data_IF_258738719260
#
_entry.id   IF_258738719260
#
_cell.length_a   1.000
_cell.length_b   1.000
_cell.length_c   1.000
_cell.angle_alpha   90.00
_cell.angle_beta   90.00
_cell.angle_gamma   90.00
#
_symmetry.space_group_name_H-M   'P 1'
#
loop_
_entity.id
_entity.type
_entity.pdbx_description
1 polymer ?
#
# COMPACT_ATOMS: atom_id res chain seq x y z
N UNK A 1 29.53 15.87 72.10
CA UNK A 1 28.70 14.89 71.47
C UNK A 1 28.79 14.73 69.89
N UNK A 2 30.00 14.05 69.51
CA UNK A 2 30.26 12.37 69.43
C UNK A 2 28.60 11.98 68.27
N UNK A 3 29.29 11.75 66.75
CA UNK A 3 30.54 11.07 66.26
C UNK A 3 29.97 11.35 64.93
N UNK A 4 31.50 11.67 63.96
CA UNK A 4 31.41 10.99 62.85
C UNK A 4 32.91 10.12 62.82
N UNK A 5 33.00 9.12 62.33
CA UNK A 5 34.17 8.38 61.27
C UNK A 5 33.31 7.85 60.21
N UNK A 6 33.61 8.17 58.69
CA UNK A 6 34.53 7.42 57.75
C UNK A 6 34.66 6.52 57.38
N UNK A 7 34.55 6.60 55.90
CA UNK A 7 35.40 5.81 54.78
C UNK A 7 35.64 4.66 54.63
N UNK A 8 36.16 3.66 53.43
CA UNK A 8 37.03 2.74 53.12
C UNK A 8 35.98 2.01 52.19
N UNK A 9 36.22 2.29 50.84
CA UNK A 9 36.99 2.15 49.52
C UNK A 9 37.63 0.41 49.59
N UNK A 10 37.30 -0.25 48.34
CA UNK A 10 37.70 -1.17 47.50
C UNK A 10 37.49 -1.36 46.24
N UNK A 11 37.28 -0.55 44.85
CA UNK A 11 38.80 -1.33 44.25
C UNK A 11 38.42 -2.65 43.65
N UNK A 12 38.12 -3.13 42.48
CA UNK A 12 38.72 -4.01 41.52
C UNK A 12 38.85 -3.72 40.33
N UNK A 13 39.33 -3.75 39.31
CA UNK A 13 39.54 -3.35 37.91
C UNK A 13 39.53 -5.00 37.54
N UNK A 14 38.85 -5.24 36.26
CA UNK A 14 38.77 -5.77 35.45
C UNK A 14 38.38 -5.30 33.59
N UNK A 15 39.82 -5.14 32.97
CA UNK A 15 39.46 -5.07 31.67
C UNK A 15 39.49 -6.27 30.67
N UNK A 16 38.56 -5.86 29.30
CA UNK A 16 39.03 -6.74 28.53
C UNK A 16 37.45 -7.08 28.33
N UNK A 17 36.47 -7.24 27.51
CA UNK A 17 37.36 -7.59 25.36
C UNK A 17 36.42 -6.90 25.19
N UNK A 18 36.62 -5.95 23.53
CA UNK A 18 36.01 -5.85 22.68
C UNK A 18 34.52 -6.95 22.22
N UNK A 19 33.18 -6.87 22.03
CA UNK A 19 32.69 -7.55 21.13
C UNK A 19 31.93 -6.90 20.25
N UNK A 20 32.36 -6.78 18.62
CA UNK A 20 31.67 -7.03 17.52
C UNK A 20 30.24 -6.89 17.60
N UNK A 21 30.09 -5.55 17.07
CA UNK A 21 28.21 -5.30 16.33
C UNK A 21 28.61 -5.68 14.96
N UNK A 22 29.17 -6.65 14.59
CA UNK A 22 29.35 -7.06 12.72
C UNK A 22 28.37 -8.36 13.05
N UNK A 23 27.42 -8.85 13.42
CA UNK A 23 26.68 -9.86 12.86
C UNK A 23 24.89 -9.44 13.53
N UNK A 24 24.36 -8.92 12.98
CA UNK A 24 22.69 -8.72 13.03
C UNK A 24 22.31 -9.21 11.82
N UNK A 25 22.39 -11.18 11.97
CA UNK A 25 21.87 -11.99 10.84
C UNK A 25 20.03 -11.97 10.89
N UNK A 26 19.80 -11.57 10.08
CA UNK A 26 17.94 -11.31 9.49
C UNK A 26 17.82 -12.94 9.97
N UNK A 27 16.69 -13.33 10.62
CA UNK A 27 16.31 -14.76 11.30
C UNK A 27 15.06 -14.38 10.22
N UNK A 28 14.84 -15.41 8.91
CA UNK A 28 13.36 -15.40 8.51
C UNK A 28 13.19 -16.13 8.91
N UNK A 29 11.94 -15.92 10.05
CA UNK A 29 10.85 -16.70 11.09
C UNK A 29 10.28 -17.27 10.04
N UNK A 30 10.49 -18.57 9.06
CA UNK A 30 10.22 -19.90 9.16
C UNK A 30 8.86 -20.63 10.46
N UNK A 31 7.97 -19.28 11.06
CA UNK A 31 7.32 -20.09 11.82
C UNK A 31 6.15 -21.29 11.21
N UNK A 32 6.69 -22.70 11.61
CA UNK A 32 6.17 -23.54 11.40
C UNK A 32 4.59 -24.00 12.38
N UNK A 33 3.87 -24.17 12.21
CA UNK A 33 2.93 -24.53 13.40
C UNK A 33 3.09 -25.65 14.09
N UNK A 34 2.52 -26.23 15.22
CA UNK A 34 2.70 -27.19 15.97
C UNK A 34 2.49 -28.44 15.38
N UNK A 35 2.71 -29.24 14.97
CA UNK A 35 2.28 -31.12 14.82
C UNK A 35 2.81 -31.48 13.91
N UNK A 36 4.56 -31.13 13.04
CA UNK A 36 4.94 -31.85 12.02
C UNK A 36 5.89 -32.79 12.87
N UNK A 37 6.46 -34.26 11.96
CA UNK A 37 7.07 -35.25 12.93
C UNK A 37 8.03 -34.85 11.70
N UNK A 38 9.63 -35.60 12.27
CA UNK A 38 10.62 -35.20 12.00
C UNK A 38 11.30 -36.34 10.61
N UNK A 39 11.85 -35.78 9.52
CA UNK A 39 13.21 -36.21 8.71
C UNK A 39 13.87 -35.40 7.97
N UNK A 40 15.12 -35.87 8.11
CA UNK A 40 16.67 -35.37 7.70
C UNK A 40 16.77 -35.82 5.98
N UNK A 41 18.03 -35.03 5.20
CA UNK A 41 17.38 -34.96 4.36
C UNK A 41 18.49 -35.52 3.43
N UNK A 42 18.09 -35.34 1.53
CA UNK A 42 18.46 -35.82 0.88
C UNK A 42 19.16 -34.49 -0.19
N UNK A 43 20.12 -34.32 -0.16
CA UNK A 43 21.27 -33.36 -1.26
C UNK A 43 20.26 -33.66 -3.08
N UNK A 44 19.84 -33.12 -3.82
CA UNK A 44 20.31 -33.33 -5.05
C UNK A 44 20.35 -32.05 -5.45
N UNK A 45 21.65 -31.50 -6.16
CA UNK A 45 22.01 -30.90 -7.12
C UNK A 45 21.31 -30.49 -8.43
N UNK A 46 21.63 -28.87 -8.89
CA UNK A 46 21.52 -28.58 -10.16
C UNK A 46 20.64 -27.63 -10.68
N UNK A 47 21.72 -26.36 -11.02
CA UNK A 47 21.73 -25.96 -12.19
C UNK A 47 20.25 -24.71 -13.12
N UNK A 48 20.71 -23.41 -12.80
CA UNK A 48 20.35 -22.63 -14.27
C UNK A 48 19.46 -22.10 -14.92
N UNK A 49 19.45 -20.80 -14.45
CA UNK A 49 19.35 -19.75 -15.76
C UNK A 49 18.15 -19.27 -16.35
N UNK A 50 17.48 -17.97 -16.27
CA UNK A 50 16.91 -17.02 -17.11
C UNK A 50 15.93 -16.62 -17.59
N UNK A 51 15.31 -15.49 -17.65
CA UNK A 51 14.26 -14.74 -18.62
C UNK A 51 12.83 -14.93 -18.26
N UNK A 52 12.52 -13.63 -17.05
CA UNK A 52 11.02 -13.96 -17.65
C UNK A 52 10.87 -12.17 -18.87
N UNK A 53 9.62 -13.14 -19.13
CA UNK A 53 8.82 -12.17 -20.51
C UNK A 53 8.00 -11.45 -19.58
N UNK A 54 7.88 -9.86 -19.95
CA UNK A 54 6.44 -9.34 -20.03
C UNK A 54 6.24 -9.69 -21.38
N UNK A 55 4.29 -10.01 -20.66
CA UNK A 55 3.67 -9.63 -21.97
C UNK A 55 2.78 -8.15 -21.92
N UNK A 56 2.93 -7.86 -23.09
CA UNK A 56 2.38 -6.53 -23.76
C UNK A 56 0.73 -6.98 -24.04
N UNK A 57 0.33 -5.86 -23.64
CA UNK A 57 -1.16 -5.72 -24.57
C UNK A 57 -1.40 -6.08 -25.71
N UNK A 58 -2.56 -6.77 -26.20
CA UNK A 58 -2.74 -7.33 -28.09
C UNK A 58 -3.02 -5.81 -28.52
N UNK A 59 -2.70 -5.47 -30.08
CA UNK A 59 -3.39 -4.25 -30.38
C UNK A 59 -4.52 -4.24 -31.30
N UNK A 60 -5.72 -3.14 -31.67
CA UNK A 60 -7.49 -3.45 -32.17
C UNK A 60 -7.26 -3.45 -33.42
N UNK A 61 -7.79 -4.31 -33.62
CA UNK A 61 -7.66 -4.43 -35.69
C UNK A 61 -8.80 -3.30 -36.58
N UNK A 62 -8.13 -2.47 -37.45
CA UNK A 62 -8.86 -1.75 -38.02
C UNK A 62 -9.94 -2.13 -39.07
N UNK A 63 -10.95 -1.30 -39.16
CA UNK A 63 -11.97 -1.83 -40.28
C UNK A 63 -11.26 -1.98 -41.31
N UNK A 64 -11.75 -2.79 -42.44
CA UNK A 64 -11.64 -3.43 -43.76
C UNK A 64 -12.44 -4.46 -44.23
N UNK A 65 -13.52 -4.25 -44.94
CA UNK A 65 -14.19 -4.97 -46.00
C UNK A 65 -15.32 -6.14 -46.10
N UNK A 66 -16.46 -6.07 -46.04
CA UNK A 66 -17.29 -7.51 -46.38
C UNK A 66 -17.32 -8.69 -47.25
N UNK A 67 -16.83 -9.62 -46.53
CA UNK A 67 -18.04 -10.07 -47.94
C UNK A 67 -18.16 -11.79 -46.92
N UNK A 68 -19.62 -12.17 -46.88
CA UNK A 68 -20.64 -13.43 -46.39
C UNK A 68 -19.74 -14.53 -47.06
N UNK A 69 -19.42 -15.50 -45.75
CA UNK A 69 -19.86 -16.97 -46.86
C UNK A 69 -19.92 -17.72 -45.07
N UNK A 70 -21.34 -18.96 -45.40
CA UNK A 70 -21.53 -19.46 -43.87
C UNK A 70 -20.52 -20.48 -43.83
N UNK A 71 -20.09 -20.63 -42.34
CA UNK A 71 -20.37 -21.62 -41.66
C UNK A 71 -20.68 -22.07 -40.38
N UNK A 72 -21.54 -22.39 -40.12
CA UNK A 72 -21.50 -23.45 -38.11
C UNK A 72 -21.80 -24.84 -38.34
N UNK A 73 -20.61 -25.26 -38.07
CA UNK A 73 -20.30 -26.48 -38.01
C UNK A 73 -21.23 -27.00 -36.54
N UNK A 74 -21.92 -27.51 -36.89
CA UNK A 74 -22.89 -28.79 -35.25
C UNK A 74 -22.13 -30.18 -35.07
N UNK A 75 -21.16 -30.02 -34.20
CA UNK A 75 -20.69 -31.51 -33.87
C UNK A 75 -21.71 -31.99 -32.85
N UNK A 76 -22.30 -32.79 -33.61
CA UNK A 76 -22.39 -34.17 -32.84
C UNK A 76 -22.21 -34.91 -31.44
N UNK A 77 -23.20 -35.40 -30.67
CA UNK A 77 -23.33 -36.68 -30.32
C UNK A 77 -24.87 -37.29 -30.76
N UNK A 78 -24.67 -37.97 -31.32
CA UNK A 78 -24.49 -39.74 -30.90
C UNK A 78 -25.31 -40.37 -29.57
N UNK A 79 -25.83 -41.99 -29.69
CA UNK A 79 -26.30 -42.84 -30.78
C UNK A 79 -27.33 -43.36 -30.37
N UNK A 80 -28.32 -44.54 -31.01
CA UNK A 80 -27.72 -45.63 -31.30
C UNK A 80 -28.32 -46.37 -32.69
N UNK A 81 -27.52 -46.61 -33.80
CA UNK A 81 -26.86 -48.31 -33.77
C UNK A 81 -28.27 -48.95 -34.45
N UNK A 82 -28.51 -49.57 -35.76
CA UNK A 82 -27.61 -50.48 -36.00
C UNK A 82 -27.50 -50.83 -37.39
N UNK A 83 -26.13 -51.25 -38.57
CA UNK A 83 -25.91 -52.16 -39.70
C UNK A 83 -26.26 -51.34 -41.00
N UNK A 84 -25.34 -51.13 -41.75
CA UNK A 84 -24.50 -51.80 -42.60
C UNK A 84 -24.69 -52.83 -42.94
N UNK A 85 -25.48 -52.26 -44.60
CA UNK A 85 -24.78 -52.33 -45.61
C UNK A 85 -25.08 -54.15 -45.76
N UNK A 86 -25.49 -53.77 -47.12
CA UNK A 86 -25.24 -55.08 -48.34
C UNK A 86 -25.97 -54.90 -49.41
N UNK A 87 -25.50 -54.99 -50.71
CA UNK A 87 -25.81 -54.55 -52.30
C UNK A 87 -27.30 -55.46 -52.37
N UNK A 88 -28.44 -55.00 -53.10
CA UNK A 88 -29.41 -55.72 -54.08
C UNK A 88 -29.46 -56.60 -54.82
N UNK A 89 -28.75 -57.24 -54.21
CA UNK A 89 -28.59 -58.73 -55.08
C UNK A 89 -30.20 -59.58 -55.11
N UNK A 90 -30.68 -59.08 -56.11
CA UNK A 90 -32.16 -60.06 -56.44
C UNK A 90 -31.92 -61.44 -55.71
N UNK A 91 -32.14 -61.83 -54.35
CA UNK A 91 -32.48 -63.30 -53.93
C UNK A 91 -34.06 -63.20 -54.64
N UNK A 92 -34.24 -64.58 -55.19
CA UNK A 92 -35.89 -64.69 -55.78
C UNK A 92 -36.03 -65.00 -54.39
N UNK A 93 -37.12 -64.92 -54.28
CA UNK A 93 -38.62 -65.05 -53.30
C UNK A 93 -39.88 -65.96 -54.52
N UNK A 94 -39.55 -66.86 -54.64
CA UNK A 94 -40.84 -67.66 -55.28
C UNK A 94 -41.60 -67.80 -53.93
N UNK A 95 -42.79 -67.41 -53.68
CA UNK A 95 -44.00 -67.69 -52.88
C UNK A 95 -44.83 -67.18 -53.22
N UNK A 96 -45.93 -67.11 -54.29
CA UNK A 96 -47.56 -66.76 -54.51
C UNK A 96 -47.84 -65.96 -54.88
N UNK A 97 -47.73 -65.41 -56.06
CA UNK A 97 -48.75 -64.75 -56.41
C UNK A 97 -50.36 -65.22 -56.08
N UNK A 98 -50.66 -64.58 -55.21
CA UNK A 98 -52.13 -64.81 -54.96
C UNK A 98 -52.49 -62.93 -55.32
N UNK A 99 -52.42 -62.89 -56.33
CA UNK A 99 -53.22 -62.07 -57.28
C UNK A 99 -54.73 -62.39 -56.96
N UNK A 100 -55.01 -61.55 -55.87
CA UNK A 100 -56.60 -61.58 -55.78
C UNK A 100 -56.44 -60.29 -55.75
N UNK A 101 -57.24 -59.91 -56.97
CA UNK A 101 -57.94 -58.74 -57.69
C UNK A 101 -58.29 -58.43 -56.40
N UNK A 102 -57.82 -57.18 -55.67
CA UNK A 102 -58.80 -56.68 -54.27
C UNK A 102 -60.17 -56.14 -55.21
N UNK A 103 -61.17 -56.41 -54.27
CA UNK A 103 -62.68 -56.41 -54.78
C UNK A 103 -62.61 -54.77 -54.70
N UNK A 104 -63.57 -54.19 -55.63
CA UNK A 104 -63.62 -52.26 -55.69
C UNK A 104 -63.92 -52.50 -54.14
N UNK A 105 -64.54 -52.73 -53.45
CA UNK A 105 -64.97 -52.58 -52.08
C UNK A 105 -64.03 -52.64 -51.38
N UNK A 106 -62.78 -53.34 -51.76
CA UNK A 106 -61.56 -53.14 -50.54
C UNK A 106 -60.86 -52.05 -50.96
N UNK A 107 -60.93 -51.76 -52.33
CA UNK A 107 -59.71 -50.54 -52.67
C UNK A 107 -61.14 -49.19 -52.21
N UNK A 108 -61.96 -49.35 -52.23
CA UNK A 108 -63.07 -48.08 -51.57
C UNK A 108 -62.26 -47.97 -50.23
N UNK A 109 -62.81 -49.22 -49.46
CA UNK A 109 -62.28 -49.23 -47.98
C UNK A 109 -61.12 -48.25 -47.53
N UNK A 110 -59.60 -48.60 -48.21
CA UNK A 110 -58.76 -48.31 -48.10
C UNK A 110 -58.47 -46.76 -48.77
N UNK A 111 -59.21 -46.47 -49.54
CA UNK A 111 -59.33 -45.11 -49.97
C UNK A 111 -59.77 -44.52 -48.64
N UNK A 112 -61.22 -44.51 -48.57
CA UNK A 112 -62.01 -44.04 -47.21
C UNK A 112 -61.03 -43.80 -46.06
N UNK A 113 -60.01 -45.05 -45.37
CA UNK A 113 -59.13 -44.98 -44.37
C UNK A 113 -57.84 -44.45 -44.70
N UNK A 114 -57.40 -43.81 -45.97
CA UNK A 114 -56.54 -43.55 -46.31
C UNK A 114 -56.83 -41.57 -46.57
N UNK A 115 -57.72 -41.55 -46.04
CA UNK A 115 -58.68 -40.08 -46.27
C UNK A 115 -59.06 -39.56 -45.17
N UNK A 116 -59.40 -40.52 -44.14
CA UNK A 116 -59.58 -40.24 -42.60
C UNK A 116 -58.08 -40.10 -42.29
N UNK A 117 -57.17 -40.66 -42.37
CA UNK A 117 -55.51 -40.69 -41.99
C UNK A 117 -54.99 -39.37 -42.31
N UNK A 118 -55.30 -38.88 -43.70
CA UNK A 118 -55.27 -37.45 -44.34
C UNK A 118 -55.88 -36.24 -43.25
N UNK A 119 -56.78 -36.79 -43.01
CA UNK A 119 -57.63 -35.19 -42.17
C UNK A 119 -57.25 -35.60 -40.66
N UNK A 120 -56.53 -36.69 -40.16
CA UNK A 120 -56.08 -36.85 -38.70
C UNK A 120 -54.84 -36.12 -38.73
N UNK A 121 -54.05 -36.48 -39.62
CA UNK A 121 -52.65 -35.57 -40.11
C UNK A 121 -52.67 -34.69 -40.07
N UNK A 122 -53.57 -33.49 -40.89
CA UNK A 122 -53.75 -32.44 -41.54
C UNK A 122 -54.18 -31.71 -39.73
N UNK A 123 -55.23 -32.12 -39.20
CA UNK A 123 -54.85 -31.40 -37.59
C UNK A 123 -54.07 -31.30 -36.60
N UNK A 124 -53.03 -32.82 -37.05
CA UNK A 124 -52.14 -32.81 -36.24
C UNK A 124 -51.40 -31.56 -36.53
N UNK A 125 -50.86 -31.79 -38.06
CA UNK A 125 -50.28 -30.60 -38.55
C UNK A 125 -50.04 -29.32 -37.80
N UNK A 126 -51.83 -29.12 -38.10
CA UNK A 126 -52.13 -27.56 -37.70
C UNK A 126 -51.91 -27.21 -36.28
N UNK A 127 -51.81 -28.57 -35.36
CA UNK A 127 -51.64 -28.15 -33.81
C UNK A 127 -50.14 -28.16 -33.71
N UNK A 128 -49.48 -28.78 -34.49
CA UNK A 128 -47.83 -28.55 -34.63
C UNK A 128 -47.55 -27.18 -34.82
N UNK A 129 -48.14 -26.73 -35.43
CA UNK A 129 -47.65 -25.09 -36.35
C UNK A 129 -47.68 -24.43 -34.88
N UNK A 130 -49.42 -24.10 -34.56
CA UNK A 130 -49.62 -23.32 -33.39
C UNK A 130 -48.87 -23.70 -32.01
N UNK A 131 -48.43 -24.81 -32.21
CA UNK A 131 -47.33 -25.03 -31.02
C UNK A 131 -45.95 -24.33 -31.23
N UNK A 132 -45.40 -24.10 -32.95
CA UNK A 132 -44.38 -23.34 -33.10
C UNK A 132 -44.90 -21.97 -32.52
N UNK A 133 -45.23 -21.65 -33.69
CA UNK A 133 -45.47 -19.91 -32.97
C UNK A 133 -45.74 -19.43 -31.52
N UNK A 134 -46.43 -20.39 -31.28
CA UNK A 134 -46.56 -19.99 -29.17
C UNK A 134 -45.07 -20.33 -28.88
N UNK A 135 -44.31 -21.25 -29.05
CA UNK A 135 -42.78 -20.86 -28.72
C UNK A 135 -41.94 -20.17 -29.05
N UNK A 136 -42.37 -19.80 -30.98
CA UNK A 136 -41.44 -18.57 -31.22
C UNK A 136 -41.71 -16.94 -30.58
N UNK A 137 -42.80 -17.08 -30.35
CA UNK A 137 -43.95 -15.91 -29.51
C UNK A 137 -43.07 -16.11 -28.07
N UNK A 138 -42.94 -16.66 -27.71
CA UNK A 138 -42.39 -17.14 -25.99
C UNK A 138 -40.72 -16.48 -25.78
N UNK A 139 -39.93 -17.26 -26.76
CA UNK A 139 -39.01 -16.97 -27.37
C UNK A 139 -38.32 -15.58 -27.34
N UNK A 140 -39.58 -15.04 -28.23
CA UNK A 140 -39.19 -13.14 -28.57
C UNK A 140 -39.29 -12.83 -27.04
N UNK A 141 -39.83 -13.09 -26.86
CA UNK A 141 -40.42 -12.54 -25.33
C UNK A 141 -38.95 -12.69 -24.00
N UNK A 142 -38.91 -13.71 -24.19
CA UNK A 142 -37.74 -13.98 -23.49
C UNK A 142 -36.54 -13.28 -24.06
N UNK A 143 -36.02 -13.09 -25.04
CA UNK A 143 -35.04 -12.62 -25.88
C UNK A 143 -35.05 -10.92 -25.43
N UNK A 144 -36.39 -10.22 -25.31
CA UNK A 144 -36.50 -8.81 -24.73
C UNK A 144 -36.29 -8.50 -23.65
N UNK A 145 -36.93 -9.66 -22.84
CA UNK A 145 -36.67 -9.42 -21.36
C UNK A 145 -35.00 -9.08 -20.69
N UNK A 146 -34.29 -10.02 -21.83
CA UNK A 146 -33.19 -10.14 -21.55
C UNK A 146 -32.00 -8.94 -22.18
N UNK A 147 -32.56 -8.72 -23.25
CA UNK A 147 -32.17 -7.37 -24.07
C UNK A 147 -32.58 -6.00 -22.80
N UNK A 148 -33.58 -6.11 -22.43
CA UNK A 148 -33.81 -4.85 -21.28
C UNK A 148 -33.10 -5.48 -20.30
N UNK A 149 -33.20 -6.03 -19.70
CA UNK A 149 -32.65 -6.37 -18.07
C UNK A 149 -30.78 -5.65 -18.86
N UNK A 150 -30.26 -6.23 -19.37
CA UNK A 150 -29.06 -5.67 -19.41
C UNK A 150 -28.54 -4.60 -20.09
N UNK A 151 -29.67 -3.92 -20.94
CA UNK A 151 -29.46 -2.63 -21.43
C UNK A 151 -29.63 -1.66 -19.69
N UNK A 152 -30.71 -1.88 -19.26
CA UNK A 152 -30.74 -1.55 -17.74
C UNK A 152 -29.56 -1.17 -16.72
N UNK A 153 -28.68 -2.81 -16.94
CA UNK A 153 -27.69 -3.32 -15.98
C UNK A 153 -26.23 -1.89 -16.91
N UNK A 154 -26.59 -1.95 -18.05
CA UNK A 154 -25.25 -1.11 -18.82
C UNK A 154 -25.69 0.30 -18.23
N UNK A 155 -26.74 0.92 -18.18
CA UNK A 155 -27.25 2.42 -17.86
C UNK A 155 -26.58 2.60 -17.01
N UNK A 156 -27.21 1.65 -16.07
CA UNK A 156 -27.18 1.54 -14.35
C UNK A 156 -25.00 1.79 -14.05
N UNK A 157 -24.67 0.73 -14.56
CA UNK A 157 -23.06 1.18 -14.73
C UNK A 157 -22.74 1.94 -14.98
N UNK A 158 -22.92 2.39 -16.27
CA UNK A 158 -22.43 3.58 -17.24
C UNK A 158 -22.89 4.97 -16.23
N UNK A 159 -23.85 4.97 -15.58
CA UNK A 159 -24.24 5.98 -14.43
C UNK A 159 -23.05 6.11 -13.19
N UNK A 160 -23.11 5.02 -13.10
CA UNK A 160 -21.74 4.62 -11.78
C UNK A 160 -20.93 5.32 -11.99
N UNK A 161 -20.33 4.67 -13.41
CA UNK A 161 -18.69 5.36 -13.67
C UNK A 161 -18.73 6.66 -13.59
N UNK A 162 -19.87 7.07 -14.48
CA UNK A 162 -19.91 8.58 -14.59
C UNK A 162 -19.68 9.32 -13.03
N UNK A 163 -20.61 9.11 -12.12
CA UNK A 163 -20.48 9.59 -10.59
C UNK A 163 -19.06 9.37 -10.13
N UNK A 164 -18.25 8.32 -10.48
CA UNK A 164 -17.23 7.91 -10.17
C UNK A 164 -15.66 9.11 -10.50
N UNK A 165 -16.45 9.29 -12.04
CA UNK A 165 -15.44 9.41 -12.80
C UNK A 165 -15.23 11.14 -12.09
N UNK A 166 -16.65 11.79 -11.87
CA UNK A 166 -16.68 12.88 -11.47
C UNK A 166 -16.15 13.15 -9.89
N UNK A 167 -16.37 12.63 -9.07
CA UNK A 167 -15.95 12.68 -7.99
C UNK A 167 -14.42 12.73 -7.64
N UNK A 168 -13.47 11.58 -8.70
CA UNK A 168 -12.25 11.78 -8.78
C UNK A 168 -12.04 13.10 -9.22
N UNK A 169 -12.37 13.66 -10.34
CA UNK A 169 -12.01 14.78 -10.86
C UNK A 169 -11.92 15.97 -10.00
N UNK A 170 -13.14 15.54 -9.14
CA UNK A 170 -13.34 17.05 -7.78
C UNK A 170 -12.12 16.91 -6.88
N UNK A 171 -11.72 15.49 -6.31
CA UNK A 171 -10.25 15.15 -5.67
C UNK A 171 -9.31 15.20 -6.27
N UNK A 172 -9.07 15.56 -7.58
CA UNK A 172 -8.09 15.78 -8.36
C UNK A 172 -7.87 17.28 -8.20
N UNK A 173 -8.68 18.03 -8.54
CA UNK A 173 -8.35 18.98 -8.67
C UNK A 173 -8.22 20.14 -7.34
N UNK A 174 -9.41 19.62 -5.86
CA UNK A 174 -8.71 19.87 -4.71
C UNK A 174 -7.43 19.68 -4.27
N UNK A 175 -6.89 18.34 -4.61
CA UNK A 175 -5.40 18.20 -4.41
C UNK A 175 -4.38 18.92 -4.93
N UNK A 176 -4.75 19.35 -6.62
CA UNK A 176 -4.13 20.55 -7.05
C UNK A 176 -4.11 22.19 -6.27
N UNK A 177 -5.58 22.33 -5.93
CA UNK A 177 -5.08 23.47 -5.28
C UNK A 177 -4.65 23.32 -4.44
N UNK A 178 -4.68 22.71 -3.21
CA UNK A 178 -3.80 22.60 -1.86
C UNK A 178 -2.16 22.62 -2.14
N UNK A 179 -1.84 21.54 -3.26
CA UNK A 179 -0.37 21.42 -3.63
C UNK A 179 0.12 23.48 -4.14
N UNK A 180 -0.84 23.68 -5.02
CA UNK A 180 -0.35 25.28 -5.46
C UNK A 180 -0.45 26.06 -4.25
N UNK A 181 -1.46 26.05 -2.95
CA UNK A 181 -0.87 27.06 -1.99
C UNK A 181 -0.02 26.88 -1.32
N UNK A 182 0.45 24.55 -0.80
CA UNK A 182 1.68 24.69 -0.48
C UNK A 182 2.71 25.00 -1.24
N UNK A 183 3.21 25.31 -2.05
CA UNK A 183 4.44 25.67 -3.54
C UNK A 183 4.00 27.02 -3.00
N UNK A 184 3.48 27.92 -3.28
CA UNK A 184 3.29 29.86 -2.88
C UNK A 184 3.60 29.50 -1.40
N UNK A 185 3.39 28.99 -0.46
CA UNK A 185 4.07 28.74 1.19
C UNK A 185 5.16 28.91 1.39
N UNK A 186 5.39 27.51 0.41
CA UNK A 186 7.29 27.17 1.10
C UNK A 186 8.14 28.05 0.26
N UNK A 187 7.76 29.17 -1.49
CA UNK A 187 8.23 29.60 -1.71
C UNK A 187 8.75 31.12 -0.84
N UNK A 188 7.44 31.20 -0.13
CA UNK A 188 7.10 32.80 0.74
C UNK A 188 8.17 32.35 1.92
N UNK A 189 8.00 30.85 2.44
CA UNK A 189 9.09 30.76 3.81
C UNK A 189 10.36 30.59 3.35
N UNK A 190 10.89 30.25 2.06
CA UNK A 190 12.31 30.09 1.87
C UNK A 190 12.39 31.82 1.70
N UNK A 191 11.56 32.45 0.99
CA UNK A 191 12.58 33.87 0.82
C UNK A 191 12.43 34.40 2.15
N UNK A 192 11.42 34.32 3.75
CA UNK A 192 12.26 34.83 4.09
C UNK A 192 12.95 33.99 5.22
N UNK A 193 13.12 33.35 5.18
CA UNK A 193 14.72 32.57 5.49
C UNK A 193 15.43 33.25 4.81
N UNK A 194 15.52 33.50 3.34
CA UNK A 194 17.03 34.55 2.84
C UNK A 194 17.14 35.87 3.23
N UNK A 195 15.44 36.69 3.68
CA UNK A 195 15.98 37.95 4.32
C UNK A 195 16.45 37.68 6.21
N UNK A 196 16.06 36.65 6.71
CA UNK A 196 16.85 36.33 8.04
C UNK A 196 18.10 36.13 8.27
N UNK A 197 18.18 35.50 7.00
CA UNK A 197 20.11 34.81 6.67
C UNK A 197 20.73 36.35 6.52
N UNK A 198 20.13 37.10 5.54
CA UNK A 198 20.73 38.68 5.46
C UNK A 198 20.90 39.45 7.06
N UNK A 199 19.68 39.17 7.13
CA UNK A 199 19.75 39.54 8.55
C UNK A 199 20.69 39.80 9.56
N UNK A 200 20.65 38.74 9.70
CA UNK A 200 22.08 38.21 10.96
C UNK A 200 23.01 38.36 10.32
N UNK A 201 23.44 38.26 8.95
CA UNK A 201 25.09 38.41 8.72
C UNK A 201 25.47 39.99 8.98
N UNK A 202 24.09 40.81 8.91
CA UNK A 202 24.23 42.24 9.28
C UNK A 202 24.41 42.39 10.75
N UNK A 203 23.90 41.98 10.95
CA UNK A 203 24.03 42.06 12.59
C UNK A 203 24.98 40.97 13.14
N UNK A 204 25.94 40.05 12.66
CA UNK A 204 26.83 39.81 13.19
C UNK A 204 28.10 40.28 12.72
N UNK A 205 28.06 41.34 11.34
CA UNK A 205 28.71 41.57 11.08
C UNK A 205 29.36 43.40 11.91
N UNK A 206 27.78 43.59 12.72
CA UNK A 206 27.25 44.88 13.62
C UNK A 206 28.50 44.58 14.67
N UNK A 207 28.35 43.09 15.43
CA UNK A 207 28.77 42.33 16.51
C UNK A 207 30.09 42.60 16.40
N UNK A 208 30.67 42.29 15.34
CA UNK A 208 31.96 42.56 14.98
C UNK A 208 33.14 43.68 15.30
N UNK A 209 32.00 44.39 14.27
CA UNK A 209 32.46 46.07 14.39
C UNK A 209 32.63 46.52 15.92
N UNK A 210 31.94 46.38 16.61
CA UNK A 210 31.50 46.70 18.19
C UNK A 210 32.98 46.18 18.58
N UNK A 211 32.81 44.43 18.95
CA UNK A 211 34.00 44.18 19.28
C UNK A 211 35.69 45.02 19.17
N UNK A 212 35.87 44.55 17.75
CA UNK A 212 37.13 45.86 17.48
C UNK A 212 37.05 46.75 18.05
N UNK A 213 36.17 48.01 18.01
CA UNK A 213 36.37 48.88 18.96
C UNK A 213 36.51 48.81 20.41
N UNK A 214 35.77 47.93 20.80
CA UNK A 214 36.45 47.56 22.64
C UNK A 214 37.39 47.47 22.59
N UNK A 215 38.51 46.26 21.33
CA UNK A 215 39.58 45.82 21.55
C UNK A 215 40.89 47.42 21.56
N UNK A 216 40.19 48.21 20.97
CA UNK A 216 40.87 49.32 20.20
C UNK A 216 41.09 50.45 21.94
N UNK A 217 40.06 50.35 22.06
CA UNK A 217 39.75 51.34 23.30
C UNK A 217 40.58 50.23 24.84
N UNK A 218 40.90 48.99 25.04
CA UNK A 218 41.11 48.48 25.70
C UNK A 218 42.75 48.67 25.36
N UNK A 219 43.24 48.18 23.95
CA UNK A 219 44.72 48.89 23.69
C UNK A 219 45.40 49.79 24.01
N UNK A 220 43.90 51.14 23.70
CA UNK A 220 44.42 52.45 24.91
C UNK A 220 44.61 52.52 25.87
N UNK A 221 43.84 51.99 26.76
CA UNK A 221 43.64 51.87 27.91
C UNK A 221 44.86 50.98 28.93
N UNK A 222 45.82 50.31 28.15
CA UNK A 222 46.74 48.81 28.59
C UNK A 222 47.88 49.67 27.89
N UNK A 223 48.10 51.12 27.38
CA UNK A 223 49.26 51.52 26.91
C UNK A 223 49.26 52.73 28.10
N UNK A 224 48.35 52.61 29.07
CA UNK A 224 48.92 53.10 30.74
C UNK A 224 48.67 51.83 31.74
N UNK A 225 50.30 52.25 31.87
CA UNK A 225 50.56 50.95 33.18
C UNK A 225 50.56 49.64 33.44
N UNK A 226 51.30 48.91 33.66
CA UNK A 226 51.77 47.89 34.90
C UNK A 226 51.04 46.78 35.01
N UNK A 227 51.74 45.68 35.17
CA UNK A 227 51.63 44.18 34.86
C UNK A 227 51.20 43.79 36.26
N UNK A 228 49.77 43.08 36.39
CA UNK A 228 49.87 42.58 37.00
C UNK A 228 49.31 40.91 37.40
N UNK A 229 50.01 40.26 38.10
CA UNK A 229 49.54 38.90 37.84
C UNK A 229 48.09 38.18 37.87
N UNK A 230 48.05 37.27 37.69
CA UNK A 230 46.54 36.65 37.18
C UNK A 230 45.49 36.33 38.27
N UNK A 231 44.84 37.85 38.30
CA UNK A 231 43.74 37.77 39.14
C UNK A 231 42.38 38.15 37.90
N UNK A 232 41.85 37.34 37.35
CA UNK A 232 40.87 37.71 36.67
C UNK A 232 40.38 39.18 36.35
N UNK A 233 40.80 40.11 35.41
CA UNK A 233 40.34 41.28 35.37
C UNK A 233 38.75 41.63 35.91
N UNK A 234 37.73 40.59 36.41
CA UNK A 234 36.48 40.77 36.23
C UNK A 234 36.57 40.84 38.00
N UNK A 235 37.59 39.93 38.65
CA UNK A 235 37.61 40.11 40.23
C UNK A 235 38.36 41.04 40.44
N UNK A 236 39.30 41.91 39.83
CA UNK A 236 39.85 43.09 40.13
C UNK A 236 39.31 43.91 40.60
N UNK A 237 38.52 44.09 39.24
CA UNK A 237 37.21 44.95 39.22
C UNK A 237 36.20 44.99 40.15
N UNK A 238 35.83 44.10 40.31
CA UNK A 238 34.73 43.97 41.75
C UNK A 238 35.71 43.99 42.98
N UNK A 239 36.72 43.78 43.07
CA UNK A 239 37.31 44.13 44.73
C UNK A 239 37.57 45.91 44.33
N UNK A 240 38.05 46.14 43.28
CA UNK A 240 38.27 48.08 43.57
C UNK A 240 36.55 48.68 43.04
N UNK A 241 35.65 48.22 42.92
CA UNK A 241 34.23 48.80 43.13
C UNK A 241 34.01 49.04 44.20
N UNK A 242 34.66 48.53 45.18
CA UNK A 242 33.98 48.88 46.84
C UNK A 242 34.57 49.68 47.49
N UNK A 243 34.09 51.05 47.75
CA UNK A 243 34.45 52.46 48.83
C UNK A 243 35.40 52.02 50.27
N UNK A 244 34.95 50.62 50.58
CA UNK A 244 35.04 50.62 52.20
C UNK A 244 36.73 50.12 52.14
N UNK A 245 37.03 50.93 53.13
CA UNK A 245 38.59 50.79 53.41
C UNK A 245 38.84 49.01 54.43
N UNK A 246 39.69 48.36 53.91
CA UNK A 246 40.26 46.83 54.64
C UNK A 246 41.33 47.59 55.33
N UNK A 247 41.49 46.94 56.50
CA UNK A 247 43.07 47.14 57.61
C UNK A 247 44.18 46.81 56.67
N UNK A 248 44.87 47.06 56.65
CA UNK A 248 46.35 47.16 56.24
C UNK A 248 46.14 47.06 54.49
N UNK A 249 45.46 47.59 53.52
CA UNK A 249 45.64 47.68 52.48
C UNK A 249 45.24 46.42 51.68
N UNK A 250 44.49 45.65 52.87
CA UNK A 250 43.35 44.52 52.08
C UNK A 250 42.17 44.69 51.68
N UNK A 251 41.64 43.90 50.39
CA UNK A 251 40.29 44.02 50.32
C UNK A 251 39.22 43.75 51.56
N UNK A 252 38.34 45.16 51.27
CA UNK A 252 36.98 45.02 52.58
C UNK A 252 36.27 43.41 51.90
N UNK A 253 35.96 43.48 53.11
CA UNK A 253 34.68 42.17 53.25
C UNK A 253 33.67 41.96 52.50
N UNK A 254 33.42 43.21 52.11
CA UNK A 254 32.28 43.71 50.81
C UNK A 254 33.01 43.47 49.82
N UNK A 255 34.09 43.83 49.63
CA UNK A 255 34.56 43.27 48.23
C UNK A 255 34.75 42.13 47.95
N UNK A 256 35.42 41.41 49.21
CA UNK A 256 35.77 39.95 48.97
C UNK A 256 34.19 39.56 48.63
N UNK A 257 33.15 39.83 49.32
CA UNK A 257 31.59 38.64 49.25
C UNK A 257 31.53 39.01 47.93
N UNK A 258 31.08 40.21 47.05
CA UNK A 258 31.00 40.76 46.03
C UNK A 258 31.73 39.76 44.81
N UNK A 259 33.00 39.72 45.39
CA UNK A 259 33.67 39.12 44.64
C UNK A 259 33.09 37.22 44.45
N UNK A 260 33.15 36.83 45.85
CA UNK A 260 32.55 35.84 45.72
C UNK A 260 31.18 35.42 45.08
N UNK A 261 30.17 36.41 45.47
CA UNK A 261 29.05 36.05 44.69
C UNK A 261 29.35 36.16 43.15
N UNK A 262 29.66 36.93 42.59
CA UNK A 262 29.71 37.12 41.29
C UNK A 262 30.53 35.99 40.74
N UNK A 263 31.43 35.01 41.42
CA UNK A 263 32.37 34.14 40.74
C UNK A 263 31.03 32.65 40.99
N UNK A 264 30.68 32.79 42.06
CA UNK A 264 28.99 31.40 42.31
C UNK A 264 28.14 32.01 40.89
N UNK A 265 27.81 33.37 40.79
CA UNK A 265 26.71 33.62 39.26
C UNK A 265 27.72 33.23 38.24
N UNK A 266 28.24 33.33 38.22
CA UNK A 266 29.21 32.73 36.56
C UNK A 266 29.37 31.16 36.80
N UNK A 267 29.19 30.61 38.04
CA UNK A 267 29.48 29.50 37.81
C UNK A 267 27.93 28.66 37.78
N UNK A 268 27.17 29.43 38.19
CA UNK A 268 25.24 29.30 38.04
C UNK A 268 24.67 29.53 36.40
N UNK A 269 25.61 30.75 35.96
CA UNK A 269 25.54 30.39 34.57
C UNK A 269 25.87 29.69 34.01
N UNK A 270 27.22 28.99 33.98
CA UNK A 270 27.81 27.75 33.24
C UNK A 270 26.79 26.40 33.24
N UNK A 271 26.28 26.50 34.84
CA UNK A 271 25.53 25.33 34.93
C UNK A 271 24.21 25.37 34.40
N UNK A 272 23.59 26.60 34.26
CA UNK A 272 21.94 26.88 33.54
C UNK A 272 22.15 26.28 31.90
N UNK A 273 23.42 27.14 31.25
CA UNK A 273 23.40 26.60 30.20
C UNK A 273 24.06 25.38 29.70
N UNK A 274 24.57 24.42 30.34
CA UNK A 274 25.08 22.87 30.34
C UNK A 274 23.58 22.13 30.14
N UNK A 275 22.65 22.72 31.70
CA UNK A 275 21.94 22.07 31.65
C UNK A 275 20.59 22.18 30.95
N UNK A 276 20.57 23.75 30.31
CA UNK A 276 19.93 23.87 28.81
C UNK A 276 19.83 23.26 27.97
N UNK A 277 21.31 22.85 27.75
CA UNK A 277 21.62 22.18 26.00
C UNK A 277 21.20 20.47 26.94
N UNK A 278 20.61 20.20 27.60
CA UNK A 278 20.88 18.51 28.08
C UNK A 278 19.52 18.47 27.86
N UNK A 279 18.84 19.87 28.40
CA UNK A 279 17.30 19.33 28.07
C UNK A 279 17.58 19.31 26.54
N UNK A 280 17.89 20.26 25.69
CA UNK A 280 17.28 20.58 24.27
C UNK A 280 17.71 19.01 23.44
N UNK A 281 18.72 18.44 23.85
CA UNK A 281 18.79 17.18 23.53
C UNK A 281 18.11 15.66 24.07
N UNK A 282 17.87 16.10 24.98
CA UNK A 282 16.70 15.32 25.86
C UNK A 282 15.24 15.22 24.78
N UNK A 283 15.24 16.24 24.78
CA UNK A 283 13.95 16.86 23.51
C UNK A 283 13.90 16.33 22.69
N UNK A 284 15.33 16.46 21.56
CA UNK A 284 15.54 16.11 20.68
C UNK A 284 15.20 14.25 19.92
N UNK A 285 16.09 14.20 21.55
CA UNK A 285 15.59 12.45 21.45
C UNK A 285 14.38 11.77 22.39
N UNK A 286 13.75 12.11 22.90
CA UNK A 286 12.15 11.75 22.92
C UNK A 286 11.35 12.35 21.39
N UNK A 287 11.56 13.49 20.69
CA UNK A 287 10.76 13.07 19.85
C UNK A 287 11.62 12.06 18.42
N UNK A 288 12.96 11.91 18.46
CA UNK A 288 13.06 10.54 17.51
C UNK A 288 12.58 9.44 18.10
N UNK A 289 12.22 9.25 19.31
CA UNK A 289 11.82 8.15 20.11
C UNK A 289 10.05 8.16 19.34
N UNK A 290 9.62 8.99 19.71
CA UNK A 290 8.18 9.63 19.01
C UNK A 290 8.13 9.06 17.80
N UNK A 291 8.79 9.38 17.06
CA UNK A 291 9.24 9.60 15.57
C UNK A 291 9.11 7.85 15.03
N UNK A 292 9.74 7.39 15.84
CA UNK A 292 10.10 5.86 15.87
C UNK A 292 9.14 4.82 15.76
N UNK A 293 8.08 5.64 16.95
CA UNK A 293 6.99 4.62 17.22
C UNK A 293 6.11 4.77 16.33
N UNK A 294 5.82 5.82 16.34
CA UNK A 294 4.70 6.55 14.95
C UNK A 294 4.83 5.86 13.50
N UNK A 295 6.29 5.58 13.16
CA UNK A 295 6.19 4.59 12.03
C UNK A 295 6.64 3.40 12.39
N UNK A 296 6.67 2.67 13.43
CA UNK A 296 6.40 1.46 13.94
C UNK A 296 4.92 1.17 13.61
N UNK A 297 3.90 1.77 14.32
CA UNK A 297 2.48 1.52 14.29
C UNK A 297 2.60 1.58 12.78
N UNK A 298 2.73 2.32 12.11
CA UNK A 298 2.43 2.83 11.09
C UNK A 298 2.88 1.68 9.56
N UNK A 299 3.96 1.00 9.69
CA UNK A 299 4.33 -0.11 9.32
C UNK A 299 3.73 -1.43 9.71
N UNK A 300 3.34 -1.64 11.19
CA UNK A 300 1.83 -2.58 11.52
C UNK A 300 0.57 -2.70 10.99
N UNK A 301 -0.13 -1.49 11.07
CA UNK A 301 -1.12 -0.83 10.14
C UNK A 301 -1.42 -1.57 8.97
N UNK A 302 0.03 -1.24 8.37
CA UNK A 302 -0.27 -1.66 7.04
C UNK A 302 -0.02 -3.05 6.79
N UNK A 303 0.55 -3.84 7.16
CA UNK A 303 0.55 -5.33 7.48
C UNK A 303 -0.83 -6.21 7.95
N UNK A 304 -1.64 -5.46 8.78
CA UNK A 304 -2.80 -5.76 9.49
C UNK A 304 -3.99 -5.73 8.12
N UNK A 305 -3.93 -4.32 7.40
CA UNK A 305 -4.86 -4.03 6.56
C UNK A 305 -4.52 -5.03 4.97
N UNK A 306 -3.06 -5.07 4.97
CA UNK A 306 -2.65 -6.09 3.63
C UNK A 306 -3.14 -7.64 4.22
N UNK A 307 -2.95 -8.42 5.63
CA UNK A 307 -3.55 -9.00 5.71
C UNK A 307 -5.28 -9.60 5.83
N UNK A 308 -5.77 -8.21 6.66
CA UNK A 308 -7.14 -8.43 6.47
C UNK A 308 -7.93 -8.42 4.62
N UNK A 309 -6.80 -7.97 3.95
CA UNK A 309 -7.76 -7.78 2.71
C UNK A 309 -7.19 -9.12 1.79
N UNK A 310 -6.16 -9.83 2.58
CA UNK A 310 -5.69 -11.22 1.44
C UNK A 310 -6.54 -12.12 2.45
N UNK A 311 -7.21 -11.99 3.06
CA UNK A 311 -8.24 -13.27 4.02
C UNK A 311 -9.64 -12.92 3.74
N UNK A 312 -9.93 -11.47 2.90
CA UNK A 312 -11.54 -11.15 2.67
C UNK A 312 -11.21 -11.84 1.22
N UNK A 313 -9.72 -11.90 0.25
CA UNK A 313 -9.47 -12.66 -0.99
C UNK A 313 -9.52 -14.22 -0.66
N UNK A 314 -9.14 -14.31 0.22
CA UNK A 314 -9.15 -16.20 0.43
C UNK A 314 -10.36 -16.68 0.62
N UNK A 315 -11.22 -15.99 1.79
CA UNK A 315 -12.52 -16.64 1.80
C UNK A 315 -13.56 -16.31 0.67
N UNK A 316 -13.42 -15.37 0.13
CA UNK A 316 -14.44 -15.00 -1.37
C UNK A 316 -13.83 -16.10 -2.12
N UNK A 317 -12.34 -17.07 -2.31
CA UNK A 317 -12.18 -17.72 -3.46
C UNK A 317 -12.51 -19.29 -2.61
N UNK A 318 -12.34 -19.43 -1.49
CA UNK A 318 -13.07 -20.67 -0.95
C UNK A 318 -14.41 -20.49 -1.05
N UNK A 319 -15.03 -19.46 -1.29
CA UNK A 319 -16.40 -19.55 -1.25
C UNK A 319 -17.14 -20.17 -3.07
N UNK A 320 -16.41 -19.33 -3.71
CA UNK A 320 -16.76 -19.63 -5.23
C UNK A 320 -16.05 -21.07 -5.45
N UNK A 321 -15.07 -21.80 -4.90
CA UNK A 321 -14.86 -22.89 -4.99
C UNK A 321 -15.81 -23.95 -4.70
N UNK A 322 -15.94 -23.81 -3.42
CA UNK A 322 -17.17 -24.52 -2.74
C UNK A 322 -18.13 -24.74 -3.89
N UNK A 323 -19.11 -23.39 -4.05
CA UNK A 323 -20.27 -23.28 -5.15
C UNK A 323 -19.84 -24.09 -6.26
N UNK A 324 -18.92 -24.46 -6.97
CA UNK A 324 -18.40 -25.65 -8.42
C UNK A 324 -18.34 -26.37 -8.04
N UNK A 325 -17.76 -27.04 -6.56
CA UNK A 325 -17.88 -28.07 -6.35
C UNK A 325 -19.37 -28.79 -6.17
N UNK A 326 -20.12 -27.82 -5.49
CA UNK A 326 -21.81 -28.36 -5.35
C UNK A 326 -22.26 -28.67 -6.97
N UNK A 327 -22.12 -27.35 -7.89
CA UNK A 327 -22.79 -27.75 -8.91
C UNK A 327 -22.03 -28.94 -10.17
N UNK A 328 -21.09 -29.43 -9.55
CA UNK A 328 -20.47 -30.78 -10.45
C UNK A 328 -20.89 -31.81 -9.99
N UNK A 329 -21.40 -32.19 -8.88
CA UNK A 329 -22.09 -32.94 -8.00
C UNK A 329 -23.33 -33.20 -8.30
N UNK A 330 -24.14 -32.63 -8.96
CA UNK A 330 -25.72 -32.90 -9.74
C UNK A 330 -25.42 -33.56 -11.57
#
# INVERSE_FOLDING_TARGET
>A
MSKVPRSSSEAEDIWETEDDMTEGDLGYGLGRKPGGIYEVPCSITSKKRSDGKNPSPPPFPRKGEERSETSFQYSRRKGFQDTSAEGYRASRLSSTDSNSELSDEQLRRRLYEALEEVEILKTELEASQRQLEGKEEALKILQSMEINALQWEMEFDQDRFKNIEESWIQKYDRLNCDNAVLRENLKLRTEEIKMLKSENAVLNQRYLEALAMLDIREQKMGQEESGFTEVSGLELAVLGACLCHGPGGSPCSCAKMAVSTRKLVLQLRHELETLQKSKEEAHITADAFRIAFEQQLMRKNEQVLRLAGGDLCRRAATWINRQHQADDAE
#
